data_IF_343907334310
#
_entry.id   IF_343907334310
#
_cell.length_a   1.000
_cell.length_b   1.000
_cell.length_c   1.000
_cell.angle_alpha   90.00
_cell.angle_beta   90.00
_cell.angle_gamma   90.00
#
_symmetry.space_group_name_H-M   'P 1'
#
loop_
_entity.id
_entity.type
_entity.pdbx_description
1 polymer ?
#
# COMPACT_ATOMS: atom_id res chain seq x y z
N UNK A 1 24.25 11.00 -2.64
CA UNK A 1 23.15 9.75 -1.86
C UNK A 1 22.10 10.67 -2.22
N UNK A 2 22.23 11.82 -1.84
CA UNK A 2 20.83 12.80 -2.52
C UNK A 2 20.52 12.40 -3.29
N UNK A 3 20.42 12.36 -4.54
CA UNK A 3 19.85 11.68 -5.82
C UNK A 3 19.06 10.60 -5.75
N UNK A 4 19.76 9.56 -5.07
CA UNK A 4 19.06 8.55 -4.56
C UNK A 4 18.18 8.41 -3.70
N UNK A 5 18.12 9.42 -2.75
CA UNK A 5 17.08 9.50 -2.20
C UNK A 5 16.18 10.00 -2.48
N UNK A 6 15.90 11.57 -3.07
CA UNK A 6 15.72 11.74 -3.90
C UNK A 6 14.28 11.05 -5.22
N UNK A 7 15.21 10.05 -5.80
CA UNK A 7 14.61 8.99 -6.57
C UNK A 7 13.32 7.98 -5.78
N UNK A 8 14.10 8.03 -4.52
CA UNK A 8 13.22 6.87 -3.48
C UNK A 8 12.02 7.52 -2.86
N UNK A 9 12.25 8.79 -2.34
CA UNK A 9 11.15 9.81 -1.89
C UNK A 9 10.14 10.03 -3.04
N UNK A 10 10.11 10.36 -4.49
CA UNK A 10 9.25 10.17 -5.75
C UNK A 10 8.45 8.75 -5.40
N UNK A 11 9.28 7.79 -5.73
CA UNK A 11 8.84 6.38 -5.51
C UNK A 11 7.68 6.22 -4.98
N UNK A 12 7.85 6.70 -3.26
CA UNK A 12 6.73 6.55 -2.06
C UNK A 12 5.76 7.53 -2.45
N UNK A 13 5.85 8.66 -3.16
CA UNK A 13 4.76 9.32 -3.62
C UNK A 13 4.02 8.68 -4.79
N UNK A 14 4.73 8.16 -5.76
CA UNK A 14 3.84 7.58 -6.94
C UNK A 14 3.04 6.18 -5.76
N UNK A 15 3.58 5.45 -5.18
CA UNK A 15 2.58 4.29 -4.53
C UNK A 15 1.62 5.10 -3.28
N UNK A 16 2.28 5.78 -3.08
CA UNK A 16 0.44 7.13 -2.09
C UNK A 16 -0.05 7.40 -2.50
N UNK A 17 0.10 7.57 -4.30
CA UNK A 17 -1.44 7.78 -4.88
C UNK A 17 -1.85 6.39 -5.68
N UNK A 18 -1.02 5.14 -5.75
CA UNK A 18 -1.59 4.04 -5.82
C UNK A 18 -2.36 3.47 -5.02
N UNK A 19 -2.19 3.64 -3.57
CA UNK A 19 -2.97 3.63 -2.04
C UNK A 19 -4.54 3.87 -2.64
N UNK A 20 -4.81 5.57 -2.85
CA UNK A 20 -6.01 6.21 -2.94
C UNK A 20 -6.22 5.60 -3.91
N UNK A 21 -6.11 4.94 -5.05
CA UNK A 21 -6.70 4.12 -5.97
C UNK A 21 -7.51 3.23 -5.43
N UNK A 22 -6.28 2.64 -4.70
CA UNK A 22 -7.06 1.29 -4.15
C UNK A 22 -7.75 1.16 -2.91
N UNK A 23 -7.97 2.24 -2.09
CA UNK A 23 -8.90 2.75 -1.52
C UNK A 23 -10.09 3.36 -2.06
N UNK A 24 -10.36 4.08 -3.06
CA UNK A 24 -11.11 5.15 -4.25
C UNK A 24 -12.05 3.17 -4.53
N UNK A 25 -11.23 2.49 -5.01
CA UNK A 25 -11.91 0.78 -5.63
C UNK A 25 -12.76 -0.05 -4.27
N UNK A 26 -11.73 0.01 -3.27
CA UNK A 26 -12.48 -0.73 -2.04
C UNK A 26 -13.77 0.08 -1.69
N UNK A 27 -13.94 1.41 -1.52
CA UNK A 27 -15.35 1.97 -1.31
C UNK A 27 -16.58 1.54 -2.74
N UNK A 28 -15.83 1.56 -3.31
CA UNK A 28 -16.83 1.33 -4.86
C UNK A 28 -17.12 -0.24 -4.69
N UNK A 29 -16.71 -1.29 -4.02
CA UNK A 29 -16.95 -2.45 -3.82
C UNK A 29 -18.02 -2.35 -2.64
N UNK A 30 -17.24 -1.56 -2.10
CA UNK A 30 -18.14 -1.62 -0.43
C UNK A 30 -19.97 -1.06 -1.32
N UNK A 31 -19.92 -0.49 -2.27
CA UNK A 31 -21.50 0.17 -2.74
C UNK A 31 -21.73 -0.78 -3.51
N UNK A 32 -21.00 -1.70 -4.31
CA UNK A 32 -21.59 -3.43 -4.88
C UNK A 32 -22.06 -4.15 -3.82
N UNK A 33 -21.68 -3.94 -2.93
CA UNK A 33 -21.81 -5.46 -1.70
C UNK A 33 -23.20 -4.65 -1.33
N UNK A 34 -23.44 -3.55 -0.85
CA UNK A 34 -24.68 -2.89 -0.72
C UNK A 34 -25.88 -3.17 -1.38
N UNK A 35 -25.53 -2.79 -2.75
CA UNK A 35 -26.45 -3.01 -3.48
C UNK A 35 -26.60 -4.90 -4.57
N UNK A 36 -25.82 -5.64 -3.88
CA UNK A 36 -26.17 -7.01 -3.72
C UNK A 36 -25.96 -7.40 -5.38
N UNK A 37 -24.54 -6.83 -5.86
CA UNK A 37 -24.41 -7.01 -7.21
C UNK A 37 -22.77 -6.85 -7.15
N UNK A 38 -22.35 -7.05 -5.74
CA UNK A 38 -20.52 -7.74 -5.78
C UNK A 38 -20.46 -8.70 -5.68
N UNK A 39 -19.26 -9.63 -6.19
CA UNK A 39 -18.89 -10.59 -6.47
C UNK A 39 -17.41 -10.81 -5.71
N UNK A 40 -17.11 -11.77 -5.73
CA UNK A 40 -16.15 -12.63 -4.83
C UNK A 40 -14.71 -12.20 -5.85
N UNK A 41 -14.89 -12.49 -7.05
CA UNK A 41 -14.13 -12.38 -7.99
C UNK A 41 -13.55 -10.43 -7.76
N UNK A 42 -14.40 -9.62 -8.04
CA UNK A 42 -14.35 -8.11 -7.76
C UNK A 42 -13.76 -7.87 -7.07
N UNK A 43 -13.11 -8.75 -5.84
CA UNK A 43 -12.74 -8.55 -4.39
C UNK A 43 -11.00 -9.07 -4.47
N UNK A 44 -10.94 -10.17 -5.47
CA UNK A 44 -9.79 -11.30 -5.29
C UNK A 44 -8.57 -10.21 -6.55
N UNK A 45 -9.82 -9.66 -8.07
CA UNK A 45 -9.13 -8.51 -7.97
C UNK A 45 -8.09 -7.21 -7.29
N UNK A 46 -8.81 -6.85 -6.31
CA UNK A 46 -8.42 -5.86 -5.54
C UNK A 46 -7.70 -6.30 -4.76
N UNK A 47 -7.42 -7.30 -4.08
CA UNK A 47 -6.72 -7.72 -3.11
C UNK A 47 -5.18 -8.07 -3.42
N UNK A 48 -5.18 -8.97 -5.37
CA UNK A 48 -4.36 -8.93 -5.90
C UNK A 48 -3.42 -7.69 -6.07
N UNK A 49 -4.05 -6.60 -6.94
CA UNK A 49 -3.78 -5.55 -6.82
C UNK A 49 -3.03 -4.39 -5.52
N UNK A 50 -3.59 -4.84 -4.62
CA UNK A 50 -2.83 -4.66 -3.36
C UNK A 50 -1.16 -5.50 -3.27
N UNK A 51 -1.36 -6.57 -3.25
CA UNK A 51 -0.77 -7.50 -3.11
C UNK A 51 0.77 -7.00 -3.88
N UNK A 52 0.39 -6.77 -5.09
CA UNK A 52 1.33 -6.16 -6.51
C UNK A 52 2.05 -4.61 -5.85
N UNK A 53 1.08 -4.03 -4.96
CA UNK A 53 1.68 -2.22 -4.84
C UNK A 53 2.57 -2.70 -3.23
N UNK A 54 2.21 -3.77 -2.77
CA UNK A 54 2.82 -3.74 -1.45
C UNK A 54 4.70 -4.70 -2.13
N UNK A 55 4.49 -5.53 -3.01
CA UNK A 55 5.66 -6.00 -3.14
C UNK A 55 6.54 -5.15 -4.04
N UNK A 56 6.23 -3.99 -5.29
CA UNK A 56 6.63 -3.28 -5.29
C UNK A 56 7.15 -2.13 -4.58
N UNK A 57 6.49 -1.53 -3.27
CA UNK A 57 7.21 -0.85 -2.12
C UNK A 57 8.30 -1.54 -1.45
N UNK A 58 8.29 -3.07 -0.89
CA UNK A 58 8.79 -3.80 -0.25
C UNK A 58 10.40 -3.95 -1.14
N UNK A 59 10.05 -4.11 -2.38
CA UNK A 59 11.37 -3.77 -2.92
C UNK A 59 12.00 -2.78 -3.04
N UNK A 60 11.88 -1.46 -2.46
CA UNK A 60 12.64 -0.14 -2.82
C UNK A 60 13.62 -0.26 -1.57
N UNK A 61 14.87 0.18 -2.07
CA UNK A 61 16.19 -0.39 -1.58
C UNK A 61 16.27 1.38 -0.51
N UNK A 62 15.57 0.91 0.35
CA UNK A 62 15.50 2.17 1.64
C UNK A 62 15.90 1.30 2.86
N UNK A 63 16.86 1.65 3.46
CA UNK A 63 17.32 0.94 4.99
C UNK A 63 18.23 1.65 5.94
N UNK A 64 17.71 1.52 7.34
CA UNK A 64 18.19 2.03 8.25
C UNK A 64 19.93 2.64 7.94
N UNK A 65 20.83 1.90 7.73
CA UNK A 65 21.93 1.73 7.37
C UNK A 65 22.52 3.28 6.51
N UNK A 66 21.47 3.19 5.51
CA UNK A 66 21.76 5.40 4.81
C UNK A 66 21.49 5.84 6.07
N UNK A 67 20.78 5.91 6.71
CA UNK A 67 20.86 6.80 7.84
C UNK A 67 21.81 7.12 8.41
N UNK A 68 22.69 5.57 8.89
CA UNK A 68 23.37 6.13 9.56
C UNK A 68 25.20 6.35 9.04
N UNK A 69 24.79 6.19 7.97
CA UNK A 69 26.29 6.17 6.49
C UNK A 69 25.67 7.84 6.33
N UNK A 70 25.27 8.63 6.02
CA UNK A 70 24.61 9.89 6.00
C UNK A 70 25.16 10.53 7.17
N UNK A 71 24.93 10.05 8.46
CA UNK A 71 25.31 10.74 9.55
C UNK A 71 26.65 10.46 9.79
N UNK A 72 27.63 9.72 9.75
CA UNK A 72 29.09 9.15 9.38
C UNK A 72 29.73 10.14 8.68
N UNK A 73 29.12 10.47 7.27
CA UNK A 73 29.52 11.32 6.22
C UNK A 73 28.98 12.93 6.86
N UNK A 74 28.55 13.36 8.16
CA UNK A 74 27.96 14.42 8.46
C UNK A 74 27.04 15.18 7.37
N UNK A 75 25.78 14.33 6.97
CA UNK A 75 25.03 15.22 6.01
C UNK A 75 23.83 14.55 7.22
N UNK A 76 23.97 15.06 8.26
CA UNK A 76 22.62 15.23 9.18
C UNK A 76 21.04 15.69 8.32
N UNK A 77 21.35 16.35 7.56
CA UNK A 77 20.07 16.70 6.57
C UNK A 77 19.41 15.64 6.07
N UNK A 78 20.15 14.56 4.93
CA UNK A 78 20.10 13.84 4.60
C UNK A 78 19.76 12.21 5.18
N UNK A 79 20.53 11.52 6.37
CA UNK A 79 19.96 11.19 7.34
C UNK A 79 18.41 11.79 7.83
N UNK A 80 17.94 12.47 8.14
CA UNK A 80 16.64 12.95 8.70
C UNK A 80 15.90 12.54 7.37
N UNK A 81 16.56 13.34 6.21
CA UNK A 81 15.13 13.02 5.16
C UNK A 81 15.03 11.18 4.67
N UNK A 82 15.92 9.99 5.06
CA UNK A 82 16.18 8.87 5.12
C UNK A 82 15.18 8.39 6.35
N UNK A 83 15.43 8.93 7.38
CA UNK A 83 14.40 8.74 8.50
C UNK A 83 12.93 8.26 8.43
N UNK A 84 12.27 9.83 7.79
CA UNK A 84 11.28 10.25 7.17
C UNK A 84 10.88 9.24 6.45
N UNK A 85 11.56 8.74 5.19
CA UNK A 85 11.44 8.15 3.98
C UNK A 85 10.92 6.27 4.96
N UNK A 86 11.98 5.98 5.53
CA UNK A 86 11.51 4.71 6.14
C UNK A 86 10.20 4.55 7.06
N UNK A 87 9.85 5.78 7.71
CA UNK A 87 8.49 5.57 8.63
C UNK A 87 7.52 5.80 7.14
N UNK A 88 7.41 6.69 6.28
CA UNK A 88 6.63 6.61 5.34
C UNK A 88 6.30 5.18 4.63
N UNK A 89 7.66 4.96 3.98
CA UNK A 89 7.20 3.25 3.65
C UNK A 89 6.95 2.20 4.86
N UNK A 90 6.84 1.68 6.29
CA UNK A 90 6.49 1.61 6.81
C UNK A 90 4.72 1.61 7.08
N UNK A 91 4.30 2.97 7.09
CA UNK A 91 2.96 3.41 6.98
C UNK A 91 2.46 2.67 5.43
N UNK A 92 3.00 3.45 4.74
CA UNK A 92 2.41 2.73 3.11
C UNK A 92 2.21 1.22 3.04
N UNK A 93 2.66 0.17 3.35
CA UNK A 93 2.78 -0.73 3.91
C UNK A 93 1.52 -1.18 4.94
N UNK A 94 1.80 -0.52 5.89
CA UNK A 94 0.50 -0.80 6.85
C UNK A 94 -1.04 -0.91 6.27
N UNK A 95 -1.00 0.49 5.40
CA UNK A 95 -2.01 1.03 5.23
C UNK A 95 -2.55 0.31 4.10
N UNK A 96 -1.87 -0.32 3.29
CA UNK A 96 -1.74 -1.25 2.09
C UNK A 96 -2.18 -2.78 2.66
N UNK A 97 -1.76 -3.25 3.43
CA UNK A 97 -2.39 -4.42 4.48
C UNK A 97 -3.93 -4.18 4.79
N UNK A 98 -3.57 -3.06 5.26
CA UNK A 98 -5.17 -2.86 5.63
C UNK A 98 -6.21 -2.69 4.99
N UNK A 99 -6.03 -2.40 3.64
CA UNK A 99 -6.78 -2.58 2.53
C UNK A 99 -6.82 -3.71 1.71
N UNK A 100 -5.93 -4.84 2.20
CA UNK A 100 -5.68 -5.88 1.31
C UNK A 100 -6.87 -6.73 2.43
N UNK A 101 -7.00 -6.69 4.05
CA UNK A 101 -7.88 -6.96 4.50
C UNK A 101 -9.19 -6.92 4.48
N UNK A 102 -9.58 -6.05 4.35
CA UNK A 102 -11.01 -5.46 4.05
C UNK A 102 -11.40 -5.60 2.51
N UNK A 103 -10.01 -5.99 1.48
CA UNK A 103 -10.95 -6.45 0.00
C UNK A 103 -11.44 -7.75 0.52
N UNK A 104 -10.01 -8.76 1.28
CA UNK A 104 -10.94 -10.72 2.02
C UNK A 104 -11.86 -10.67 2.84
N UNK A 105 -12.34 -9.47 3.15
CA UNK A 105 -13.94 -9.34 3.96
C UNK A 105 -14.69 -9.06 3.07
N UNK A 106 -14.66 -8.35 2.03
CA UNK A 106 -15.83 -8.35 1.35
C UNK A 106 -16.29 -9.10 0.60
N UNK A 107 -14.64 -10.04 0.16
CA UNK A 107 -14.90 -11.34 -0.47
C UNK A 107 -15.65 -12.32 -0.03
N UNK A 108 -15.49 -12.79 1.69
CA UNK A 108 -16.10 -13.29 2.25
C UNK A 108 -17.39 -13.12 2.34
N UNK A 109 -17.65 -11.65 2.68
CA UNK A 109 -19.18 -11.19 2.70
C UNK A 109 -20.22 -11.39 1.39
N UNK A 110 -19.34 -11.19 0.30
CA UNK A 110 -19.86 -11.58 -0.99
C UNK A 110 -20.16 -13.21 -1.37
N UNK A 111 -19.02 -14.03 -0.82
CA UNK A 111 -19.61 -15.37 -1.12
C UNK A 111 -20.56 -15.68 -0.08
N UNK A 112 -20.62 -15.06 1.11
CA UNK A 112 -22.09 -15.91 2.37
C UNK A 112 -23.25 -15.22 1.62
N UNK A 113 -23.49 -14.19 1.07
CA UNK A 113 -24.51 -13.26 0.01
C UNK A 113 -24.91 -14.52 -1.17
N UNK A 114 -23.76 -14.86 -1.83
CA UNK A 114 -24.49 -15.64 -3.19
C UNK A 114 -24.87 -17.09 -2.62
N UNK A 115 -24.50 -17.73 -1.96
CA UNK A 115 -24.86 -18.67 -1.13
C UNK A 115 -26.38 -18.50 -0.61
N UNK A 116 -26.86 -17.99 0.07
CA UNK A 116 -27.81 -17.15 0.89
C UNK A 116 -28.84 -17.05 -0.16
N UNK A 117 -28.45 -17.36 -1.58
CA UNK A 117 -29.67 -16.94 -2.67
C UNK A 117 -29.84 -18.36 -3.85
N UNK A 118 -28.85 -19.20 -3.49
CA UNK A 118 -28.52 -20.58 -4.07
C UNK A 118 -29.40 -21.77 -3.31
#
# INVERSE_FOLDING_TARGET
MEEAIGTLDRKLGHYAGRLQEIQDELTRLEGKHQAGTLSEYDCKVCAEHVTQVMEAVDVLSLRRSMAEDALRQGEEACAKKVCVLLVRRKRLLCDLNSCGVAADALATAARRSALAVA
#
